data_IF_366264426044
#
_entry.id   IF_366264426044
#
_cell.length_a   1.000
_cell.length_b   1.000
_cell.length_c   1.000
_cell.angle_alpha   90.00
_cell.angle_beta   90.00
_cell.angle_gamma   90.00
#
_symmetry.space_group_name_H-M   'P 1'
#
loop_
_entity.id
_entity.type
_entity.pdbx_description
1 polymer ?
#
# COMPACT_ATOMS: atom_id res chain seq x y z
N UNK A 1 -63.04 -44.83 34.32
CA UNK A 1 -62.98 -44.18 33.66
C UNK A 1 -62.62 -42.87 33.39
N UNK A 2 -61.40 -43.04 32.20
CA UNK A 2 -60.39 -42.19 31.55
C UNK A 2 -61.05 -41.23 31.10
N UNK A 3 -60.84 -40.36 31.61
CA UNK A 3 -60.96 -38.86 31.01
C UNK A 3 -59.84 -38.74 30.24
N UNK A 4 -60.01 -38.49 28.78
CA UNK A 4 -59.25 -38.44 28.04
C UNK A 4 -58.20 -37.01 27.64
N UNK A 5 -57.35 -37.64 27.09
CA UNK A 5 -56.17 -35.97 27.00
C UNK A 5 -56.47 -35.29 25.75
N UNK A 6 -56.42 -33.93 26.26
CA UNK A 6 -55.83 -32.65 24.43
C UNK A 6 -54.68 -32.50 25.05
N UNK A 7 -53.19 -33.72 24.94
CA UNK A 7 -51.95 -33.05 24.61
C UNK A 7 -52.03 -31.86 23.64
N UNK A 8 -51.68 -30.74 23.72
CA UNK A 8 -51.65 -29.61 22.27
C UNK A 8 -50.09 -30.13 22.38
N UNK A 9 -50.15 -31.00 21.46
CA UNK A 9 -49.20 -30.89 20.34
C UNK A 9 -48.51 -29.78 19.62
N UNK A 10 -47.63 -28.85 20.11
CA UNK A 10 -47.13 -28.15 19.26
C UNK A 10 -45.97 -28.29 17.99
N UNK A 11 -46.58 -29.81 17.36
CA UNK A 11 -46.18 -30.10 15.91
C UNK A 11 -46.52 -29.21 15.19
N UNK A 12 -45.64 -28.07 15.25
CA UNK A 12 -45.67 -26.89 14.36
C UNK A 12 -44.32 -27.02 13.31
N UNK A 13 -43.98 -27.57 12.34
CA UNK A 13 -42.85 -27.78 11.53
C UNK A 13 -42.17 -26.27 11.82
N UNK A 14 -40.40 -26.57 12.03
CA UNK A 14 -39.82 -25.49 11.71
C UNK A 14 -39.75 -25.28 10.52
N UNK A 15 -40.74 -24.57 9.38
CA UNK A 15 -39.78 -24.29 8.16
C UNK A 15 -38.99 -22.73 8.84
N UNK A 16 -37.65 -22.67 8.51
CA UNK A 16 -36.81 -22.20 8.65
C UNK A 16 -37.26 -20.69 7.90
N UNK A 17 -36.94 -19.88 8.42
CA UNK A 17 -36.68 -18.35 8.06
C UNK A 17 -35.47 -18.17 7.40
N UNK A 18 -35.33 -18.87 6.47
CA UNK A 18 -33.92 -18.34 5.45
C UNK A 18 -33.85 -16.94 5.03
N UNK A 19 -33.27 -16.64 5.18
CA UNK A 19 -32.87 -15.17 4.85
C UNK A 19 -32.37 -15.38 3.59
N UNK A 20 -33.50 -14.82 2.32
CA UNK A 20 -33.37 -15.16 0.66
C UNK A 20 -31.98 -14.14 0.97
N UNK A 21 -31.39 -13.52 1.34
CA UNK A 21 -29.96 -12.85 1.03
C UNK A 21 -29.02 -13.86 1.64
N UNK A 22 -28.79 -14.63 2.59
CA UNK A 22 -28.43 -15.47 3.05
C UNK A 22 -27.74 -16.67 2.09
N UNK A 23 -25.99 -16.19 1.89
CA UNK A 23 -25.39 -16.88 1.03
C UNK A 23 -25.41 -16.22 -0.75
N UNK A 24 -26.18 -14.45 -1.23
CA UNK A 24 -26.22 -13.86 -2.07
C UNK A 24 -24.71 -12.91 -2.17
N UNK A 25 -24.08 -12.92 -2.91
CA UNK A 25 -22.62 -12.78 -3.14
C UNK A 25 -22.99 -11.78 -4.27
N UNK A 26 -22.99 -10.36 -3.84
CA UNK A 26 -23.20 -8.81 -5.19
C UNK A 26 -22.15 -8.87 -5.47
N UNK A 27 -21.74 -8.20 -6.67
CA UNK A 27 -20.55 -7.94 -7.34
C UNK A 27 -19.94 -6.26 -6.42
N UNK A 28 -19.09 -5.56 -6.33
CA UNK A 28 -18.52 -5.02 -5.19
C UNK A 28 -19.42 -3.07 -5.40
N UNK A 29 -19.56 -3.02 -4.35
CA UNK A 29 -20.37 -2.22 -3.66
C UNK A 29 -22.13 -2.52 -4.28
N UNK A 30 -22.18 -3.87 -4.27
CA UNK A 30 -24.10 -3.87 -4.16
C UNK A 30 -24.14 -4.37 -3.32
N UNK A 31 -25.53 -4.44 -2.44
CA UNK A 31 -25.97 -5.04 -1.47
C UNK A 31 -26.94 -5.80 -1.65
N UNK A 32 -27.55 -7.19 -1.30
CA UNK A 32 -28.31 -7.89 -1.28
C UNK A 32 -29.83 -7.57 -1.20
N UNK A 33 -30.70 -7.16 -1.87
CA UNK A 33 -32.34 -6.84 -1.36
C UNK A 33 -33.23 -7.57 -1.79
N UNK A 34 -34.20 -7.47 -1.45
CA UNK A 34 -35.32 -8.57 -1.94
C UNK A 34 -36.20 -7.09 -3.11
N UNK A 35 -36.58 -7.69 -3.79
CA UNK A 35 -37.55 -7.30 -5.10
C UNK A 35 -39.47 -7.24 -4.28
N UNK A 36 -40.13 -7.07 -5.21
CA UNK A 36 -41.58 -7.04 -4.55
C UNK A 36 -41.67 -8.67 -4.35
N UNK A 37 -41.30 -9.68 -4.94
CA UNK A 37 -41.68 -10.94 -5.11
C UNK A 37 -41.10 -11.24 -4.10
N UNK A 38 -40.04 -10.71 -3.09
CA UNK A 38 -39.28 -11.64 -2.31
C UNK A 38 -38.08 -12.13 -2.98
N UNK A 39 -37.24 -11.97 -3.87
CA UNK A 39 -36.41 -12.38 -4.42
C UNK A 39 -35.10 -11.76 -4.05
N UNK A 40 -33.99 -12.36 -4.35
CA UNK A 40 -32.87 -11.70 -3.52
C UNK A 40 -32.42 -11.12 -4.99
N UNK A 41 -31.96 -9.91 -5.15
CA UNK A 41 -31.33 -8.65 -6.13
C UNK A 41 -30.41 -8.54 -5.99
N UNK A 42 -29.43 -8.21 -6.35
CA UNK A 42 -27.43 -7.30 -6.04
C UNK A 42 -28.28 -5.80 -6.94
N UNK A 43 -28.21 -4.72 -6.11
CA UNK A 43 -28.01 -3.15 -6.59
C UNK A 43 -27.54 -2.51 -5.88
N UNK A 44 -26.99 -1.26 -6.38
CA UNK A 44 -26.79 -0.26 -5.10
C UNK A 44 -28.04 0.37 -4.26
N UNK A 45 -27.08 0.46 -3.18
CA UNK A 45 -27.78 0.54 -2.19
C UNK A 45 -27.94 1.54 -2.23
N UNK A 46 -29.69 2.29 -1.55
CA UNK A 46 -30.65 3.55 -2.34
C UNK A 46 -30.96 4.32 -0.48
N UNK A 47 -30.29 3.50 0.44
CA UNK A 47 -30.79 4.27 2.07
C UNK A 47 -29.34 4.12 2.70
N UNK A 48 -29.22 5.32 3.05
CA UNK A 48 -28.39 5.66 4.01
C UNK A 48 -28.86 6.54 5.07
N UNK A 49 -28.20 5.98 6.46
CA UNK A 49 -28.82 7.14 7.84
C UNK A 49 -28.61 8.94 7.03
N UNK A 50 -29.08 9.55 7.25
CA UNK A 50 -29.15 10.83 7.21
C UNK A 50 -28.24 11.33 8.18
N UNK A 51 -26.96 11.03 8.86
CA UNK A 51 -26.11 11.44 9.30
C UNK A 51 -25.06 11.99 8.65
N UNK A 52 -24.62 13.60 9.46
CA UNK A 52 -23.57 14.27 8.49
C UNK A 52 -22.68 14.03 9.35
N UNK A 53 -21.31 12.80 8.55
CA UNK A 53 -20.24 12.81 8.51
C UNK A 53 -19.85 12.74 7.82
N UNK A 54 -19.38 13.83 7.11
CA UNK A 54 -18.74 14.22 6.15
C UNK A 54 -17.38 13.25 5.15
N UNK A 55 -16.83 13.22 4.18
CA UNK A 55 -15.96 12.11 3.61
C UNK A 55 -15.90 13.00 2.19
N UNK A 56 -14.61 13.34 2.23
CA UNK A 56 -13.95 13.71 0.59
C UNK A 56 -13.59 12.77 -0.26
N UNK A 57 -14.18 12.53 -1.55
CA UNK A 57 -14.36 11.51 -2.85
C UNK A 57 -12.71 11.87 -3.47
N UNK A 58 -12.54 10.68 -3.71
CA UNK A 58 -11.35 10.75 -5.25
C UNK A 58 -12.00 11.68 -6.21
N UNK A 59 -12.71 12.07 -6.69
CA UNK A 59 -13.44 12.81 -7.76
C UNK A 59 -13.60 14.40 -7.18
N UNK A 60 -12.99 14.37 -6.11
CA UNK A 60 -13.00 15.98 -5.27
C UNK A 60 -14.48 16.32 -4.89
N UNK A 61 -15.39 15.91 -4.68
CA UNK A 61 -16.29 16.00 -4.17
C UNK A 61 -16.46 15.32 -2.80
N UNK A 62 -17.43 16.13 -1.60
CA UNK A 62 -17.73 16.23 -0.41
C UNK A 62 -19.04 14.58 -0.56
N UNK A 63 -19.00 13.82 0.04
CA UNK A 63 -20.18 13.19 0.37
C UNK A 63 -20.85 13.61 1.97
N UNK A 64 -22.07 13.56 2.09
CA UNK A 64 -22.53 13.27 3.44
C UNK A 64 -22.33 12.60 4.33
N UNK A 65 -22.01 11.32 3.91
CA UNK A 65 -21.34 10.12 4.45
C UNK A 65 -20.34 9.06 4.29
N UNK A 66 -19.62 8.18 4.33
CA UNK A 66 -19.25 7.21 3.39
C UNK A 66 -20.27 6.25 2.44
N UNK A 67 -21.53 6.21 3.48
CA UNK A 67 -22.86 5.68 2.65
C UNK A 67 -23.17 6.12 0.75
N UNK A 68 -23.66 7.52 1.21
CA UNK A 68 -23.63 8.03 0.26
C UNK A 68 -22.78 8.15 -1.25
N UNK A 69 -21.13 7.79 -0.72
CA UNK A 69 -20.27 7.83 -1.54
C UNK A 69 -20.00 6.35 -2.17
N UNK A 70 -20.73 5.41 -1.15
CA UNK A 70 -20.49 4.12 -2.04
C UNK A 70 -21.73 3.93 -2.73
N UNK A 71 -22.86 4.50 -2.82
CA UNK A 71 -24.30 4.84 -3.71
C UNK A 71 -23.45 5.10 -4.73
N UNK A 72 -22.73 6.33 -4.92
CA UNK A 72 -22.39 7.17 -6.06
C UNK A 72 -21.65 6.20 -6.89
N UNK A 73 -20.67 5.76 -6.33
CA UNK A 73 -19.18 4.75 -6.73
C UNK A 73 -20.16 3.53 -7.56
N UNK A 74 -21.24 2.84 -6.57
CA UNK A 74 -21.92 1.66 -7.50
C UNK A 74 -22.76 2.70 -8.41
N UNK A 75 -23.72 3.57 -8.44
CA UNK A 75 -24.29 3.73 -9.66
C UNK A 75 -23.56 4.46 -10.72
N UNK A 76 -22.69 5.07 -10.43
CA UNK A 76 -22.07 5.85 -11.92
C UNK A 76 -21.00 4.69 -12.26
N UNK A 77 -20.41 3.38 -11.71
CA UNK A 77 -19.83 2.38 -11.98
C UNK A 77 -18.16 3.30 -11.73
N UNK A 78 -18.08 3.78 -11.47
CA UNK A 78 -16.95 4.28 -11.22
C UNK A 78 -16.17 3.79 -9.65
N UNK A 79 -14.78 3.60 -9.66
CA UNK A 79 -13.96 3.19 -8.64
C UNK A 79 -13.79 4.48 -7.82
N UNK A 80 -14.80 5.09 -6.95
CA UNK A 80 -14.96 6.52 -5.78
C UNK A 80 -14.33 5.75 -5.10
N UNK A 81 -12.95 6.47 -4.23
CA UNK A 81 -12.40 6.17 -2.77
C UNK A 81 -12.59 7.43 -1.82
N UNK A 82 -12.35 7.06 -0.67
CA UNK A 82 -12.68 8.34 0.27
C UNK A 82 -10.82 8.76 0.06
N UNK A 83 -10.72 9.96 -0.37
CA UNK A 83 -9.44 10.63 0.06
C UNK A 83 -8.98 11.02 1.80
N UNK A 84 -9.88 11.63 2.44
CA UNK A 84 -10.00 12.08 3.41
C UNK A 84 -11.25 12.39 4.53
N UNK A 85 -11.46 11.87 5.45
CA UNK A 85 -12.15 12.41 6.58
C UNK A 85 -12.88 13.81 6.40
N UNK A 86 -14.02 14.46 6.06
CA UNK A 86 -14.28 15.95 6.02
C UNK A 86 -14.43 16.41 4.82
N UNK A 87 -14.80 17.29 5.10
CA UNK A 87 -15.02 18.08 3.57
C UNK A 87 -14.32 18.26 2.43
N UNK A 88 -14.24 18.01 1.12
CA UNK A 88 -12.92 18.56 0.51
C UNK A 88 -12.26 19.99 0.49
N UNK A 89 -13.32 20.61 0.75
CA UNK A 89 -13.16 22.38 0.90
C UNK A 89 -12.67 22.98 2.21
N UNK A 90 -12.73 21.81 3.31
CA UNK A 90 -12.40 22.31 4.76
C UNK A 90 -11.24 22.61 5.01
N UNK A 91 -10.11 22.51 3.95
CA UNK A 91 -8.67 22.30 4.19
C UNK A 91 -7.73 21.61 4.88
N UNK A 92 -9.05 20.47 5.61
CA UNK A 92 -8.00 19.69 6.69
C UNK A 92 -7.58 18.40 5.78
N UNK A 93 -6.47 18.34 5.03
CA UNK A 93 -5.98 17.43 4.66
C UNK A 93 -5.04 16.90 6.01
N UNK A 94 -5.66 15.50 6.07
CA UNK A 94 -4.82 14.66 7.19
C UNK A 94 -3.12 15.08 7.32
N UNK A 95 -2.72 14.27 6.22
CA UNK A 95 -1.65 14.44 5.98
C UNK A 95 -0.41 16.04 5.93
N UNK A 96 -1.05 17.10 6.11
CA UNK A 96 -0.79 18.72 5.74
C UNK A 96 -0.30 18.67 7.12
N UNK A 97 -0.64 18.40 8.63
CA UNK A 97 0.01 18.39 9.46
C UNK A 97 0.99 17.54 10.32
N UNK A 98 0.68 16.30 9.39
CA UNK A 98 1.36 14.60 10.01
C UNK A 98 2.92 14.91 9.81
N UNK A 99 3.58 14.67 10.68
CA UNK A 99 5.14 14.74 10.57
C UNK A 99 5.59 13.36 10.77
N UNK A 100 6.00 12.70 9.15
CA UNK A 100 6.59 11.44 9.57
C UNK A 100 8.01 11.67 9.50
N UNK A 101 8.39 10.48 10.13
CA UNK A 101 9.91 9.88 9.99
C UNK A 101 10.96 9.78 8.83
N UNK A 102 12.09 9.68 9.08
CA UNK A 102 13.06 9.24 7.79
C UNK A 102 12.23 8.54 7.44
N UNK A 103 12.29 9.10 5.72
CA UNK A 103 12.01 8.02 4.76
C UNK A 103 10.57 7.78 4.70
N UNK A 104 9.39 8.12 5.74
CA UNK A 104 8.13 7.37 5.86
C UNK A 104 7.73 8.68 4.51
N UNK A 105 6.43 8.26 3.81
CA UNK A 105 5.05 9.28 3.20
C UNK A 105 3.90 8.76 3.67
N UNK A 106 3.25 9.80 4.30
CA UNK A 106 1.80 10.21 4.49
C UNK A 106 1.06 9.24 3.13
N UNK A 107 0.05 8.31 3.84
CA UNK A 107 -0.50 7.34 3.06
C UNK A 107 -1.96 7.62 4.20
N UNK A 108 -3.10 8.18 3.14
CA UNK A 108 -4.59 7.92 3.82
C UNK A 108 -5.29 6.72 3.02
N UNK A 109 -5.55 6.31 4.49
CA UNK A 109 -6.16 4.66 3.98
C UNK A 109 -7.62 4.69 3.42
N UNK A 110 -8.27 3.23 3.64
CA UNK A 110 -9.56 3.38 3.04
C UNK A 110 -10.76 4.01 3.60
N UNK A 111 -10.32 4.68 4.43
CA UNK A 111 -11.03 5.37 5.48
C UNK A 111 -11.21 6.37 6.27
N UNK A 112 -9.93 7.00 5.36
CA UNK A 112 -9.46 8.81 5.60
C UNK A 112 -8.72 8.57 6.24
N UNK A 113 -7.78 8.16 7.42
CA UNK A 113 -7.17 8.16 8.39
C UNK A 113 -5.30 7.94 7.51
N UNK A 114 -4.65 9.28 7.77
CA UNK A 114 -3.72 9.50 7.70
C UNK A 114 -2.62 8.67 8.70
N UNK A 115 -1.53 7.88 7.65
CA UNK A 115 -0.25 7.01 8.32
C UNK A 115 0.76 7.27 7.83
N UNK A 116 1.82 7.16 8.57
CA UNK A 116 2.75 6.98 8.31
C UNK A 116 3.54 6.00 7.52
N UNK A 117 3.92 5.62 6.87
CA UNK A 117 4.13 4.72 6.01
C UNK A 117 5.90 4.56 4.99
N UNK A 118 6.30 3.39 5.07
CA UNK A 118 7.33 3.71 4.36
C UNK A 118 7.65 2.76 3.05
N UNK A 119 8.03 3.37 2.09
CA UNK A 119 8.06 2.97 0.15
C UNK A 119 7.29 1.88 0.32
N UNK A 120 6.94 1.68 -1.28
CA UNK A 120 6.36 0.27 -1.32
C UNK A 120 7.65 -0.55 -1.68
N UNK A 121 7.67 -1.95 -1.70
CA UNK A 121 8.79 -2.80 -2.75
C UNK A 121 9.33 -2.27 -3.94
N UNK A 122 10.76 -1.95 -3.92
CA UNK A 122 11.53 -1.23 -4.95
C UNK A 122 11.52 -2.16 -5.71
N UNK A 123 11.81 -1.43 -7.57
CA UNK A 123 12.28 -2.28 -8.42
C UNK A 123 13.60 -3.02 -8.03
N UNK A 124 13.52 -4.33 -8.97
CA UNK A 124 14.55 -4.94 -8.98
C UNK A 124 15.70 -4.83 -9.26
N UNK A 125 16.25 -4.10 -9.14
CA UNK A 125 17.08 -2.74 -10.07
C UNK A 125 18.37 -2.93 -9.14
N UNK A 126 19.78 -3.48 -10.04
CA UNK A 126 20.80 -3.61 -9.59
C UNK A 126 21.59 -2.20 -9.81
N UNK A 127 21.61 -1.52 -8.75
CA UNK A 127 22.33 -0.13 -9.16
C UNK A 127 23.23 0.45 -7.90
N UNK A 128 24.20 -0.59 -7.21
CA UNK A 128 24.67 -0.27 -5.74
C UNK A 128 25.16 0.78 -5.32
N UNK A 129 24.75 1.29 -4.12
CA UNK A 129 25.13 2.42 -3.71
C UNK A 129 25.64 1.86 -1.91
N UNK A 130 27.14 2.64 -1.23
CA UNK A 130 27.18 2.82 -0.25
C UNK A 130 26.35 3.58 0.73
N UNK A 131 25.94 3.31 1.59
CA UNK A 131 25.32 4.12 2.76
C UNK A 131 26.48 4.92 3.94
N UNK A 132 26.16 5.55 4.11
CA UNK A 132 27.37 6.08 5.80
C UNK A 132 27.17 5.17 6.68
N UNK A 133 26.34 4.50 7.08
CA UNK A 133 26.69 3.04 7.69
C UNK A 133 27.23 2.36 7.72
N UNK A 134 27.75 2.19 6.51
CA UNK A 134 28.86 0.95 5.64
C UNK A 134 28.07 0.04 5.06
N UNK A 135 27.29 0.28 4.76
CA UNK A 135 26.25 -0.82 4.11
C UNK A 135 26.17 -0.45 2.64
N UNK A 136 26.20 -1.84 1.67
CA UNK A 136 25.91 -1.42 0.94
C UNK A 136 24.69 -2.08 0.35
N UNK A 137 24.04 -1.31 -0.52
CA UNK A 137 22.23 -1.21 -0.75
C UNK A 137 22.14 -1.83 -2.20
N UNK A 138 21.51 -2.23 -2.82
CA UNK A 138 21.05 -3.19 -4.35
C UNK A 138 20.94 -1.42 -5.09
N UNK A 139 19.91 -1.01 -4.42
CA UNK A 139 19.52 0.27 -4.88
C UNK A 139 19.55 1.90 -3.80
N UNK A 140 19.60 2.68 -4.70
CA UNK A 140 19.32 3.87 -3.27
C UNK A 140 17.61 3.51 -2.89
N UNK A 141 16.66 2.69 -3.81
CA UNK A 141 15.44 2.72 -2.88
C UNK A 141 15.46 1.81 -2.02
N UNK A 142 16.50 0.92 -2.02
CA UNK A 142 16.22 -0.29 -0.83
C UNK A 142 17.19 0.04 0.16
N UNK A 143 17.99 1.51 -0.14
CA UNK A 143 18.73 1.95 1.01
C UNK A 143 17.57 2.85 1.85
N UNK A 144 16.76 3.24 1.28
CA UNK A 144 16.25 4.30 1.56
C UNK A 144 14.90 4.06 2.88
N UNK A 145 14.12 2.60 1.47
CA UNK A 145 13.23 1.78 2.48
C UNK A 145 14.28 1.19 3.94
N UNK A 146 15.31 1.00 3.17
CA UNK A 146 15.67 0.03 4.85
C UNK A 146 15.77 1.04 5.84
N UNK A 147 16.34 1.83 5.56
CA UNK A 147 16.69 3.46 6.50
C UNK A 147 14.85 3.71 7.77
N UNK A 148 14.46 3.57 6.44
CA UNK A 148 12.84 4.02 6.65
C UNK A 148 12.31 2.81 7.95
N UNK A 149 12.40 1.60 7.78
CA UNK A 149 12.29 0.30 8.26
C UNK A 149 12.94 0.72 8.99
N UNK A 150 14.05 1.15 9.93
CA UNK A 150 14.76 1.96 11.38
C UNK A 150 14.34 2.83 11.59
N UNK A 151 13.56 3.64 10.87
CA UNK A 151 13.27 4.81 11.73
C UNK A 151 14.73 5.69 11.60
N UNK A 152 15.98 5.47 10.77
CA UNK A 152 17.25 6.29 10.43
C UNK A 152 17.36 6.66 9.26
N UNK A 153 17.56 7.89 8.42
CA UNK A 153 17.87 8.46 7.62
C UNK A 153 19.36 8.12 7.43
N UNK A 154 19.10 7.03 6.03
CA UNK A 154 20.98 6.66 5.70
C UNK A 154 20.97 7.66 4.71
N UNK A 155 22.46 7.97 4.08
CA UNK A 155 22.67 8.97 3.23
C UNK A 155 23.62 8.16 2.29
N UNK A 156 23.57 8.25 0.62
CA UNK A 156 24.52 7.57 -0.11
C UNK A 156 25.82 8.29 0.39
N UNK A 157 26.93 7.44 0.85
CA UNK A 157 28.36 8.03 0.66
C UNK A 157 28.71 8.25 -0.59
N UNK A 158 28.82 7.04 -1.47
CA UNK A 158 29.00 6.88 -2.94
C UNK A 158 28.02 5.92 -3.62
N UNK A 159 28.59 5.61 -5.11
CA UNK A 159 27.64 5.08 -6.06
C UNK A 159 28.73 3.80 -5.98
N UNK A 160 27.89 2.77 -5.76
CA UNK A 160 28.95 1.55 -5.73
C UNK A 160 29.19 0.82 -4.74
N UNK A 161 29.21 -0.70 -4.74
CA UNK A 161 29.65 -1.09 -3.32
C UNK A 161 30.61 -0.70 -2.07
N UNK A 162 30.15 -0.77 -0.82
CA UNK A 162 31.04 -0.20 0.25
C UNK A 162 32.67 -1.72 0.34
N UNK A 163 33.45 -0.48 0.18
CA UNK A 163 34.85 -1.30 0.08
C UNK A 163 35.68 -1.07 -0.59
N UNK A 164 34.84 -0.72 -2.40
CA UNK A 164 35.23 -0.35 -3.17
C UNK A 164 36.15 0.61 -3.54
N UNK A 165 37.68 0.45 -3.21
CA UNK A 165 38.60 1.89 -3.70
C UNK A 165 37.88 2.99 -5.12
N UNK A 166 36.77 3.94 -4.40
CA UNK A 166 36.90 4.72 -5.92
C UNK A 166 37.79 5.04 -6.09
N UNK A 167 39.22 4.73 -7.33
CA UNK A 167 39.95 5.48 -8.28
C UNK A 167 39.64 6.51 -8.84
N UNK A 168 39.82 7.51 -8.44
CA UNK A 168 39.36 8.69 -9.47
C UNK A 168 40.11 7.99 -10.87
N UNK A 169 39.50 8.35 -11.61
CA UNK A 169 40.17 8.07 -13.23
C UNK A 169 40.96 8.52 -14.14
N UNK A 170 41.18 9.61 -13.09
CA UNK A 170 42.77 10.35 -12.80
C UNK A 170 44.13 9.47 -12.81
N UNK A 171 44.02 8.63 -11.61
CA UNK A 171 44.75 7.43 -11.36
C UNK A 171 45.56 6.73 -12.29
N UNK A 172 44.66 6.39 -13.13
CA UNK A 172 44.95 4.66 -14.54
C UNK A 172 46.27 5.43 -15.47
N UNK A 173 46.72 6.69 -15.35
CA UNK A 173 48.41 7.28 -16.45
C UNK A 173 49.53 7.19 -15.79
N UNK A 174 49.34 6.59 -13.69
CA UNK A 174 50.50 6.90 -13.18
C UNK A 174 51.02 5.27 -13.57
N UNK A 175 50.58 4.44 -13.79
CA UNK A 175 50.82 2.79 -13.36
C UNK A 175 50.97 2.34 -14.68
N UNK A 176 51.34 3.11 -15.92
CA UNK A 176 51.73 2.50 -16.85
C UNK A 176 53.16 2.76 -17.15
N UNK A 177 53.93 3.38 -16.23
CA UNK A 177 55.05 3.67 -16.43
C UNK A 177 56.30 3.42 -15.89
N UNK A 178 55.55 2.22 -14.68
CA UNK A 178 56.27 1.45 -13.32
C UNK A 178 56.86 0.21 -13.18
N UNK A 179 56.80 -0.54 -14.65
CA UNK A 179 57.01 -2.00 -14.46
C UNK A 179 57.41 -2.38 -15.86
N UNK A 180 58.36 -2.38 -15.43
CA UNK A 180 59.39 -3.10 -16.39
C UNK A 180 59.74 -3.02 -17.97
N UNK A 181 61.22 -2.57 -18.15
CA UNK A 181 62.50 -2.99 -18.07
C UNK A 181 63.89 -2.87 -17.83
N UNK A 182 64.44 -3.12 -16.73
CA UNK A 182 65.57 -3.50 -16.82
C UNK A 182 66.20 -4.80 -16.42
N UNK A 183 66.30 -5.62 -17.73
CA UNK A 183 67.43 -6.83 -17.54
C UNK A 183 68.51 -6.80 -18.15
N UNK A 184 69.09 -7.10 -16.66
CA UNK A 184 70.67 -6.91 -16.60
C UNK A 184 71.16 -7.44 -18.14
N UNK A 185 72.49 -6.43 -18.55
CA UNK A 185 73.56 -7.04 -19.43
C UNK A 185 74.76 -7.85 -18.79
N UNK A 186 74.67 -9.29 -19.17
CA UNK A 186 76.05 -9.59 -18.43
C UNK A 186 75.97 -10.63 -20.04
N UNK A 187 77.56 -10.80 -20.70
CA UNK A 187 77.96 -11.22 -21.72
C UNK A 187 78.57 -12.59 -21.69
N UNK A 188 78.45 -13.70 -22.03
CA UNK A 188 79.37 -15.15 -22.26
C UNK A 188 78.99 -15.10 -23.57
N UNK A 189 80.22 -15.29 -24.71
CA UNK A 189 80.67 -16.29 -25.82
C UNK A 189 80.00 -17.41 -25.43
N UNK A 190 79.96 -18.75 -26.62
CA UNK A 190 80.03 -19.70 -27.06
C UNK A 190 80.40 -20.13 -28.68
N UNK A 191 80.59 -20.28 -29.30
CA UNK A 191 81.57 -20.94 -29.69
C UNK A 191 81.88 -19.95 -31.58
#
# INVERSE_FOLDING_TARGET
MDVGGMQVQCSRSFEMYVDPCEGVECPATQVCQLDNHRNPICRCNAICSPDFRPVCGSDGKTYINECSLRVESCKSRRSLRIIFNGECSSGANPCENLQCGPGQECDIDRYGIATCQCPPSCEPVMRPVCGEDGVTYHSECDMRKSGCEVQKAIVVQYRGACGMKVVPYDYQQRQRSDSGHQEEDMPYKVA
#
